data_IF_294195954302
#
_entry.id   IF_294195954302
#
_cell.length_a   1.000
_cell.length_b   1.000
_cell.length_c   1.000
_cell.angle_alpha   90.00
_cell.angle_beta   90.00
_cell.angle_gamma   90.00
#
_symmetry.space_group_name_H-M   'P 1'
#
loop_
_entity.id
_entity.type
_entity.pdbx_description
1 polymer ?
#
# COMPACT_ATOMS: atom_id res chain seq x y z
N UNK A 1 13.46 -24.48 25.83
CA UNK A 1 12.26 -23.84 25.27
C UNK A 1 12.93 -23.16 24.25
N UNK A 2 12.19 -23.57 23.16
CA UNK A 2 12.57 -22.98 21.96
C UNK A 2 11.09 -23.52 21.32
N UNK A 3 9.70 -22.72 21.54
CA UNK A 3 8.92 -22.87 20.85
C UNK A 3 8.92 -21.57 19.95
N UNK A 4 9.75 -20.76 19.65
CA UNK A 4 9.16 -20.21 18.42
C UNK A 4 10.62 -20.46 17.38
N UNK A 5 10.33 -20.70 15.99
CA UNK A 5 11.39 -21.11 14.86
C UNK A 5 10.48 -19.59 14.17
N UNK A 6 11.65 -18.66 13.64
CA UNK A 6 11.20 -17.71 13.12
C UNK A 6 12.49 -17.60 10.95
N UNK A 7 11.43 -17.81 9.87
CA UNK A 7 12.49 -17.79 9.12
C UNK A 7 12.44 -16.38 8.63
N UNK A 8 13.33 -15.71 9.12
CA UNK A 8 13.48 -13.75 8.79
C UNK A 8 13.27 -13.73 7.28
N UNK A 9 13.85 -14.52 6.49
CA UNK A 9 13.75 -14.35 5.03
C UNK A 9 12.58 -14.45 4.27
N UNK A 10 11.96 -15.22 5.23
CA UNK A 10 10.05 -15.81 4.75
C UNK A 10 9.57 -14.36 4.77
N UNK A 11 9.94 -13.54 6.28
CA UNK A 11 9.46 -12.60 6.37
C UNK A 11 9.45 -11.14 5.95
N UNK A 12 10.77 -11.45 5.73
CA UNK A 12 11.28 -10.26 5.01
C UNK A 12 10.89 -10.18 3.37
N UNK A 13 10.85 -11.48 3.34
CA UNK A 13 10.38 -11.70 1.19
C UNK A 13 8.50 -11.41 1.07
N UNK A 14 7.56 -11.43 1.98
CA UNK A 14 6.40 -11.20 2.26
C UNK A 14 6.16 -9.80 2.60
N UNK A 15 7.07 -9.11 3.50
CA UNK A 15 6.86 -7.84 3.75
C UNK A 15 7.46 -6.91 2.57
N UNK A 16 8.52 -7.07 1.73
CA UNK A 16 8.72 -7.05 0.47
C UNK A 16 7.70 -6.91 -0.74
N UNK A 17 6.62 -7.97 -1.06
CA UNK A 17 5.90 -8.17 -1.88
C UNK A 17 4.50 -7.13 -1.87
N UNK A 18 4.51 -7.08 -0.43
CA UNK A 18 3.47 -6.40 0.57
C UNK A 18 3.62 -4.45 -0.02
N UNK A 19 4.91 -4.09 0.05
CA UNK A 19 5.28 -2.86 -0.35
C UNK A 19 5.72 -2.92 -2.00
N UNK A 20 5.95 -3.64 -2.37
CA UNK A 20 6.05 -3.89 -3.98
C UNK A 20 4.55 -3.66 -4.56
N UNK A 21 3.33 -4.41 -4.26
CA UNK A 21 2.09 -3.99 -4.54
C UNK A 21 1.30 -2.83 -4.42
N UNK A 22 1.97 -2.13 -3.15
CA UNK A 22 1.26 -0.81 -2.98
C UNK A 22 2.06 0.57 -4.23
N UNK A 23 3.70 -0.07 -4.12
CA UNK A 23 4.47 0.61 -5.08
C UNK A 23 4.11 0.86 -6.26
N UNK A 24 3.59 -0.50 -7.23
CA UNK A 24 2.83 -0.45 -8.16
C UNK A 24 1.70 -0.04 -8.34
N UNK A 25 0.69 -0.30 -7.27
CA UNK A 25 -1.09 0.07 -7.71
C UNK A 25 -1.68 1.03 -7.38
N UNK A 26 -0.68 2.13 -6.43
CA UNK A 26 -1.11 3.42 -5.92
C UNK A 26 -1.12 4.43 -7.34
N UNK A 27 0.16 4.33 -7.90
CA UNK A 27 0.46 5.25 -9.05
C UNK A 27 -0.38 4.62 -10.32
N UNK A 28 -1.11 3.59 -10.35
CA UNK A 28 -2.11 3.28 -11.59
C UNK A 28 -3.37 3.68 -11.07
N UNK A 29 -3.49 3.41 -9.93
CA UNK A 29 -4.81 4.33 -9.39
C UNK A 29 -4.90 6.12 -9.76
N UNK A 30 -3.80 6.40 -9.47
CA UNK A 30 -3.57 8.29 -9.68
C UNK A 30 -3.40 8.10 -11.20
N UNK A 31 -2.89 7.40 -11.96
CA UNK A 31 -3.19 7.57 -13.19
C UNK A 31 -4.09 7.18 -13.88
N UNK A 32 -5.53 6.52 -13.22
CA UNK A 32 -6.95 6.02 -13.91
C UNK A 32 -7.68 7.57 -13.35
N UNK A 33 -7.40 7.38 -12.29
CA UNK A 33 -8.07 9.64 -11.82
C UNK A 33 -7.88 10.45 -12.95
N UNK A 34 -6.65 10.40 -13.30
CA UNK A 34 -6.26 12.44 -14.30
C UNK A 34 -6.64 11.47 -15.35
N UNK A 35 -6.65 10.04 -15.74
CA UNK A 35 -7.42 9.92 -17.53
C UNK A 35 -9.06 10.17 -16.62
N UNK A 36 -9.81 9.76 -16.19
CA UNK A 36 -11.54 10.08 -15.81
C UNK A 36 -11.31 11.32 -15.56
N UNK A 37 -10.61 11.76 -15.02
CA UNK A 37 -11.01 13.88 -14.95
C UNK A 37 -11.17 14.34 -16.49
N UNK A 38 -9.43 14.18 -16.68
CA UNK A 38 -9.69 14.51 -18.14
C UNK A 38 -10.41 14.39 -19.01
N UNK A 39 -11.14 12.75 -19.40
CA UNK A 39 -12.32 12.31 -19.87
C UNK A 39 -13.43 13.37 -19.68
N UNK A 40 -13.76 13.61 -18.52
CA UNK A 40 -15.13 14.47 -17.97
C UNK A 40 -14.86 16.18 -18.63
N UNK A 41 -13.67 16.63 -19.01
CA UNK A 41 -13.55 17.83 -19.30
C UNK A 41 -14.13 18.23 -20.44
N UNK A 42 -14.34 19.62 -20.86
CA UNK A 42 -14.66 20.29 -21.79
C UNK A 42 -14.16 19.64 -23.16
N UNK A 43 -12.85 19.90 -23.16
CA UNK A 43 -12.17 19.45 -23.92
C UNK A 43 -11.73 18.00 -24.27
N UNK A 44 -12.30 17.09 -23.14
CA UNK A 44 -12.34 15.62 -23.00
C UNK A 44 -13.22 15.04 -24.14
N UNK A 45 -12.83 13.25 -23.88
CA UNK A 45 -13.79 12.65 -24.70
C UNK A 45 -15.30 12.52 -24.50
N UNK A 46 -15.72 12.53 -23.25
CA UNK A 46 -16.90 12.73 -22.63
C UNK A 46 -17.90 14.06 -21.42
N UNK A 47 -18.13 14.93 -22.12
CA UNK A 47 -18.25 16.12 -21.28
C UNK A 47 -19.62 16.08 -21.18
N UNK A 48 -20.60 16.04 -20.04
CA UNK A 48 -21.67 16.56 -19.61
C UNK A 48 -21.30 17.36 -18.68
N UNK A 49 -21.91 18.39 -19.00
CA UNK A 49 -21.84 20.07 -18.04
C UNK A 49 -22.42 19.86 -17.21
N UNK A 50 -23.72 19.33 -16.68
CA UNK A 50 -24.04 19.05 -15.28
C UNK A 50 -23.52 17.78 -14.62
N UNK A 51 -23.16 16.81 -15.25
CA UNK A 51 -23.28 15.50 -14.77
C UNK A 51 -21.43 15.11 -14.30
N UNK A 52 -21.02 15.97 -15.15
CA UNK A 52 -19.47 15.73 -15.52
C UNK A 52 -18.46 16.28 -14.12
N UNK A 53 -19.08 17.41 -13.39
CA UNK A 53 -18.47 17.72 -12.13
C UNK A 53 -18.73 16.50 -10.83
N UNK A 54 -19.90 15.98 -11.00
CA UNK A 54 -20.32 15.35 -10.45
C UNK A 54 -19.95 13.84 -10.43
N UNK A 55 -19.80 13.08 -11.56
CA UNK A 55 -19.38 12.04 -12.24
C UNK A 55 -17.53 12.24 -11.49
N UNK A 56 -16.68 13.03 -11.55
CA UNK A 56 -15.22 13.50 -11.53
C UNK A 56 -15.50 13.46 -9.92
N UNK A 57 -15.65 13.95 -9.07
CA UNK A 57 -16.38 14.08 -7.79
C UNK A 57 -16.19 12.53 -6.93
N UNK A 58 -16.95 12.12 -7.75
CA UNK A 58 -17.32 10.05 -7.20
C UNK A 58 -16.36 9.70 -7.23
N UNK A 59 -15.84 9.60 -8.59
CA UNK A 59 -14.78 8.89 -9.24
C UNK A 59 -13.65 9.57 -8.52
N UNK A 60 -12.91 10.42 -8.04
CA UNK A 60 -12.00 11.06 -6.72
C UNK A 60 -12.10 10.25 -5.28
N UNK A 61 -13.38 10.37 -4.72
CA UNK A 61 -13.81 9.92 -3.74
C UNK A 61 -13.72 8.44 -3.73
N UNK A 62 -14.10 7.65 -4.57
CA UNK A 62 -13.52 6.68 -5.14
C UNK A 62 -12.08 5.63 -4.91
N UNK A 63 -11.06 6.71 -5.62
CA UNK A 63 -9.84 6.68 -5.69
C UNK A 63 -9.15 7.04 -4.63
N UNK A 64 -9.77 7.84 -3.82
CA UNK A 64 -9.17 7.96 -2.44
C UNK A 64 -9.42 6.90 -1.19
N UNK A 65 -10.55 6.46 -1.60
CA UNK A 65 -11.13 5.21 -0.63
C UNK A 65 -10.24 4.28 -0.93
N UNK A 66 -10.05 3.63 -1.92
CA UNK A 66 -9.03 2.48 -2.59
C UNK A 66 -8.24 2.64 -2.08
N UNK A 67 -7.17 3.97 -2.82
CA UNK A 67 -5.74 4.19 -2.53
C UNK A 67 -5.46 4.06 -1.36
N UNK A 68 -6.19 4.73 0.19
CA UNK A 68 -6.32 4.57 1.39
C UNK A 68 -6.27 3.22 1.75
N UNK A 69 -7.13 2.38 1.49
CA UNK A 69 -7.36 1.30 1.54
C UNK A 69 -5.23 0.22 0.60
N UNK A 70 -5.57 0.60 0.41
CA UNK A 70 -4.06 0.08 -0.62
C UNK A 70 -2.66 0.14 0.26
N UNK A 71 -2.93 1.31 0.54
CA UNK A 71 -1.49 2.46 1.72
C UNK A 71 -1.77 1.38 3.07
N UNK A 72 -2.66 1.06 3.43
CA UNK A 72 -2.85 0.35 4.73
C UNK A 72 -2.14 -1.14 5.06
N UNK A 73 -1.77 -1.70 3.46
CA UNK A 73 -0.73 -2.50 3.39
C UNK A 73 0.40 -2.57 4.05
N UNK A 74 0.72 -1.61 3.44
CA UNK A 74 2.56 -1.00 4.32
C UNK A 74 2.85 -1.70 5.82
N UNK A 75 1.17 -1.13 6.57
CA UNK A 75 1.01 -0.79 7.81
C UNK A 75 1.34 -2.56 8.42
N UNK A 76 0.78 -3.63 7.16
CA UNK A 76 1.28 -4.95 7.96
C UNK A 76 2.90 -5.52 7.61
N UNK A 77 3.61 -4.65 6.40
CA UNK A 77 4.32 -5.05 6.60
C UNK A 77 5.65 -4.21 7.25
N UNK A 78 5.20 -3.08 7.87
CA UNK A 78 6.00 -2.80 8.90
C UNK A 78 5.58 -3.25 10.31
N UNK A 79 4.47 -3.97 10.77
CA UNK A 79 4.29 -4.87 11.44
C UNK A 79 5.28 -6.29 11.58
N UNK A 80 5.28 -6.76 10.40
CA UNK A 80 6.20 -8.18 10.23
C UNK A 80 7.22 -7.31 10.76
N UNK A 81 8.23 -6.41 9.99
CA UNK A 81 9.50 -5.99 9.90
C UNK A 81 9.72 -5.75 11.35
N UNK A 82 8.79 -5.17 11.95
CA UNK A 82 8.93 -4.88 13.51
C UNK A 82 9.13 -5.90 14.42
N UNK A 83 8.79 -7.28 14.37
CA UNK A 83 8.51 -8.58 14.88
C UNK A 83 9.92 -9.06 14.83
N UNK A 84 10.87 -9.21 12.97
CA UNK A 84 11.78 -9.58 12.92
C UNK A 84 13.00 -8.99 13.66
N UNK A 85 13.26 -7.44 13.84
CA UNK A 85 13.78 -6.40 14.15
C UNK A 85 13.96 -7.08 15.93
N UNK A 86 12.76 -6.97 16.41
CA UNK A 86 12.57 -7.56 17.67
C UNK A 86 13.44 -8.79 18.46
N UNK A 87 12.82 -9.44 17.40
CA UNK A 87 13.19 -11.04 17.57
C UNK A 87 14.97 -11.10 17.29
N UNK A 88 15.61 -10.46 16.14
CA UNK A 88 17.05 -10.39 16.33
C UNK A 88 17.64 -9.28 17.33
N UNK A 89 17.03 -8.69 17.68
CA UNK A 89 17.24 -7.49 18.96
C UNK A 89 17.69 -9.01 20.13
N UNK A 90 16.50 -9.05 20.73
CA UNK A 90 16.31 -10.50 21.58
C UNK A 90 17.25 -11.45 21.44
N UNK A 91 18.00 -12.36 20.65
CA UNK A 91 18.46 -13.18 20.00
C UNK A 91 20.11 -12.46 19.90
N UNK A 92 20.35 -11.33 19.91
CA UNK A 92 21.38 -11.07 19.85
C UNK A 92 22.30 -10.72 21.24
N UNK A 93 21.44 -10.29 22.13
CA UNK A 93 21.42 -9.97 23.40
C UNK A 93 21.50 -10.96 23.97
N UNK A 94 20.95 -12.19 24.16
CA UNK A 94 20.86 -13.54 24.23
C UNK A 94 22.67 -14.18 24.47
N UNK A 95 22.97 -13.75 23.14
CA UNK A 95 24.06 -14.33 22.47
C UNK A 95 25.48 -13.38 23.09
N UNK A 96 25.36 -12.39 22.91
CA UNK A 96 26.22 -11.43 23.74
C UNK A 96 26.52 -11.81 25.07
N UNK A 97 25.51 -11.95 25.82
CA UNK A 97 25.36 -12.15 27.53
C UNK A 97 26.55 -13.58 27.48
N UNK A 98 27.10 -13.98 26.79
CA UNK A 98 28.23 -14.89 27.12
C UNK A 98 29.69 -14.16 27.29
#
# INVERSE_FOLDING_TARGET
MANINVDYEQVNSVASLLNSAVTQTVPKLNGLKNEVTTLLTSDGGLWLQQSSPVLSRQYTDFNTSVTGAVNNITSFASQFNAIVTQLQTMDAAIAGSK
#
